data_IF_908889911494
#
_entry.id   IF_908889911494
#
_cell.length_a   1.000
_cell.length_b   1.000
_cell.length_c   1.000
_cell.angle_alpha   90.00
_cell.angle_beta   90.00
_cell.angle_gamma   90.00
#
_symmetry.space_group_name_H-M   'P 1'
#
loop_
_entity.id
_entity.type
_entity.pdbx_description
1 polymer ?
#
# COMPACT_ATOMS: atom_id res chain seq x y z
N UNK A 1 -1.71 16.96 13.35
CA UNK A 1 -2.38 15.95 12.73
C UNK A 1 -1.74 14.86 12.64
N UNK A 2 -2.10 13.30 13.30
CA UNK A 2 -1.83 12.47 13.55
C UNK A 2 -2.71 11.82 11.82
N UNK A 3 -2.90 11.82 10.87
CA UNK A 3 -3.49 11.41 10.05
C UNK A 3 -3.69 9.62 10.01
N UNK A 4 -4.72 8.88 10.80
CA UNK A 4 -4.89 8.02 10.93
C UNK A 4 -5.23 7.06 9.94
N UNK A 5 -4.05 6.55 8.73
CA UNK A 5 -4.08 5.55 7.85
C UNK A 5 -4.11 4.01 8.75
N UNK A 6 -5.23 3.41 8.55
CA UNK A 6 -4.92 1.90 8.54
C UNK A 6 -4.21 1.04 7.95
N UNK A 7 -3.99 -0.28 8.65
CA UNK A 7 -2.51 -0.86 7.98
C UNK A 7 -3.43 -0.75 6.69
N UNK A 8 -2.14 -2.00 5.28
CA UNK A 8 -2.82 -1.91 3.79
C UNK A 8 -3.62 -3.82 3.90
N UNK A 9 -4.51 -3.66 3.26
CA UNK A 9 -4.91 -5.34 3.00
C UNK A 9 -4.91 -6.11 1.69
N UNK A 10 -4.61 -7.47 1.59
CA UNK A 10 -4.45 -7.77 0.50
C UNK A 10 -5.22 -8.36 0.22
N UNK A 11 -5.90 -7.91 -0.79
CA UNK A 11 -7.07 -8.93 -1.78
C UNK A 11 -7.13 -10.10 -1.87
N UNK A 12 -6.06 -10.77 -2.27
CA UNK A 12 -5.09 -12.26 -2.46
C UNK A 12 -5.56 -13.20 -1.17
N UNK A 13 -5.39 -12.38 0.48
CA UNK A 13 -5.20 -12.84 1.34
C UNK A 13 -6.25 -12.52 2.25
N UNK A 14 -6.61 -13.84 2.78
CA UNK A 14 -7.20 -13.68 3.61
C UNK A 14 -6.68 -12.90 5.00
N UNK A 15 -6.62 -11.71 5.24
CA UNK A 15 -6.03 -11.13 6.35
C UNK A 15 -6.52 -11.69 8.06
N UNK A 16 -5.33 -12.55 8.33
CA UNK A 16 -5.68 -13.17 9.82
C UNK A 16 -5.39 -11.92 10.86
N UNK A 17 -6.78 -11.77 11.26
CA UNK A 17 -6.34 -10.05 11.90
C UNK A 17 -5.59 -10.72 13.27
N UNK A 18 -4.35 -9.75 13.65
CA UNK A 18 -3.44 -10.26 14.65
C UNK A 18 -2.12 -11.09 14.24
N UNK A 19 -1.22 -10.58 13.48
CA UNK A 19 0.25 -11.31 13.65
C UNK A 19 0.41 -10.44 12.29
N UNK A 20 1.84 -11.21 12.07
CA UNK A 20 2.84 -11.28 11.26
C UNK A 20 1.93 -12.09 10.04
N UNK A 21 1.74 -11.60 8.50
CA UNK A 21 1.19 -12.33 7.36
C UNK A 21 1.84 -13.15 6.37
N UNK A 22 2.13 -14.52 6.69
CA UNK A 22 2.92 -15.29 5.91
C UNK A 22 2.48 -14.92 4.55
N UNK A 23 3.34 -15.03 3.75
CA UNK A 23 3.22 -15.07 2.16
C UNK A 23 3.70 -16.00 1.40
N UNK A 24 3.37 -16.85 0.44
CA UNK A 24 4.15 -17.86 0.32
C UNK A 24 4.47 -17.25 -1.74
N UNK A 25 5.67 -16.74 -1.84
CA UNK A 25 5.62 -16.44 -3.22
C UNK A 25 5.51 -17.69 -4.41
N UNK A 26 5.41 -19.06 -4.04
CA UNK A 26 4.99 -20.03 -4.86
C UNK A 26 3.58 -20.41 -5.12
N UNK A 27 3.00 -19.96 -4.29
CA UNK A 27 1.13 -20.13 -4.64
C UNK A 27 1.03 -18.66 -4.91
N UNK A 28 1.87 -17.52 -4.81
CA UNK A 28 1.22 -16.21 -5.11
C UNK A 28 1.49 -15.71 -6.21
N UNK A 29 0.39 -14.90 -6.83
CA UNK A 29 0.51 -14.79 -8.15
C UNK A 29 1.71 -13.60 -8.46
N UNK A 30 2.19 -13.35 -10.10
CA UNK A 30 3.01 -12.71 -10.41
C UNK A 30 2.89 -11.21 -9.80
N UNK A 31 1.52 -10.65 -9.61
CA UNK A 31 1.77 -9.63 -8.47
C UNK A 31 0.34 -9.41 -7.76
N UNK A 32 0.77 -9.04 -6.69
CA UNK A 32 0.23 -8.80 -5.35
C UNK A 32 -0.63 -7.37 -5.73
N UNK A 33 -1.73 -7.80 -5.13
CA UNK A 33 -2.53 -6.54 -5.34
C UNK A 33 -2.67 -6.01 -3.54
N UNK A 34 -2.79 -4.72 -3.22
CA UNK A 34 -2.53 -4.21 -1.97
C UNK A 34 -3.57 -3.24 -1.74
N UNK A 35 -4.64 -3.46 -0.93
CA UNK A 35 -5.86 -2.79 -1.30
C UNK A 35 -5.48 -1.31 -0.05
N UNK A 36 -5.75 -0.24 -0.29
CA UNK A 36 -5.63 0.70 0.50
C UNK A 36 -7.24 0.89 1.27
N UNK A 37 -7.49 1.20 2.53
CA UNK A 37 -8.54 1.06 3.25
C UNK A 37 -8.79 2.41 3.42
N UNK A 38 -10.44 2.31 2.60
CA UNK A 38 -11.67 3.38 2.25
C UNK A 38 -11.88 4.44 3.07
N UNK A 39 -11.52 4.20 4.63
CA UNK A 39 -12.03 4.84 6.03
C UNK A 39 -10.55 6.05 6.31
N UNK A 40 -9.27 5.81 5.55
CA UNK A 40 -8.28 6.72 5.46
C UNK A 40 -8.55 7.72 5.05
N UNK A 41 -8.34 9.14 5.77
CA UNK A 41 -8.54 10.46 5.56
C UNK A 41 -6.94 11.06 4.23
N UNK A 42 -7.61 10.94 3.42
CA UNK A 42 -6.70 11.48 2.19
C UNK A 42 -7.52 12.62 1.08
N UNK A 43 -7.46 13.46 0.78
CA UNK A 43 -7.79 14.26 -0.10
C UNK A 43 -7.53 13.28 -2.12
N UNK A 44 -8.71 13.84 -2.58
CA UNK A 44 -8.37 13.68 -3.95
C UNK A 44 -7.43 13.91 -5.00
N UNK A 45 -6.15 15.20 -4.75
CA UNK A 45 -5.66 15.59 -5.24
C UNK A 45 -3.98 14.74 -4.63
N UNK A 46 -4.08 14.03 -4.00
CA UNK A 46 -2.53 13.09 -3.76
C UNK A 46 -2.62 11.87 -4.78
N UNK A 47 -1.45 11.25 -4.89
CA UNK A 47 -1.01 10.32 -4.72
C UNK A 47 -0.69 9.37 -4.24
N UNK A 48 -0.74 7.99 -4.07
CA UNK A 48 -0.13 6.68 -2.91
C UNK A 48 0.33 5.76 -3.89
N UNK A 49 1.31 5.11 -3.24
CA UNK A 49 1.80 4.11 -3.69
C UNK A 49 2.39 3.58 -2.15
N UNK A 50 2.41 1.75 -3.01
CA UNK A 50 2.92 0.81 -1.66
C UNK A 50 4.57 0.92 -1.48
N UNK A 51 4.64 1.01 -0.24
CA UNK A 51 6.16 0.83 0.64
C UNK A 51 6.51 -0.69 1.12
N UNK A 52 7.80 -0.93 0.78
CA UNK A 52 8.44 -2.13 1.69
C UNK A 52 9.40 -1.89 2.04
N UNK A 53 9.72 -1.82 3.31
CA UNK A 53 10.76 -2.29 4.54
C UNK A 53 10.51 -1.16 5.80
N UNK A 54 11.32 -1.93 6.67
CA UNK A 54 11.31 -1.30 8.21
C UNK A 54 11.02 0.07 8.32
N UNK A 55 11.59 0.77 7.48
CA UNK A 55 11.79 2.10 7.77
C UNK A 55 10.82 3.28 6.67
N UNK A 56 9.48 4.04 7.33
CA UNK A 56 8.71 4.69 6.17
C UNK A 56 9.50 5.74 5.22
N UNK A 57 10.68 5.89 6.45
CA UNK A 57 10.97 7.36 5.49
C UNK A 57 11.83 6.88 3.98
N UNK A 58 12.49 5.58 4.42
CA UNK A 58 13.13 5.66 2.81
C UNK A 58 13.36 3.80 2.77
N UNK A 59 12.10 4.05 2.04
CA UNK A 59 11.93 2.83 2.01
C UNK A 59 12.99 1.93 1.57
N UNK A 60 12.88 0.09 1.81
CA UNK A 60 13.67 -0.26 0.79
C UNK A 60 13.49 -0.89 -0.95
N UNK A 61 12.24 -0.32 -0.73
CA UNK A 61 11.36 -0.72 -2.31
C UNK A 61 10.34 0.06 -1.94
N UNK A 62 9.70 0.86 -2.64
CA UNK A 62 8.82 1.78 -3.65
C UNK A 62 7.96 1.23 -5.28
N UNK A 63 6.95 0.82 -4.82
CA UNK A 63 5.75 1.10 -5.86
C UNK A 63 5.50 1.60 -6.62
N UNK A 64 4.75 1.41 -7.94
CA UNK A 64 4.09 2.82 -8.46
C UNK A 64 3.16 3.55 -8.21
N UNK A 65 3.17 4.42 -8.38
CA UNK A 65 1.81 6.07 -7.97
C UNK A 65 1.40 5.73 -8.71
N UNK A 66 -0.14 5.76 -7.71
CA UNK A 66 -1.56 5.35 -8.13
C UNK A 66 -1.92 7.07 -7.37
N UNK A 67 -3.16 7.43 -8.56
CA UNK A 67 -3.73 8.95 -8.35
C UNK A 67 -5.11 8.63 -7.05
N UNK A 68 -5.20 9.19 -6.18
CA UNK A 68 -6.24 8.92 -4.94
C UNK A 68 -7.75 9.40 -5.45
N UNK A 69 -7.83 10.29 -6.91
CA UNK A 69 -8.80 10.93 -7.07
C UNK A 69 -8.60 10.93 -8.56
N UNK A 70 -9.68 10.81 -9.18
CA UNK A 70 -10.00 10.96 -10.62
C UNK A 70 -11.04 12.50 -11.06
N UNK A 71 -10.59 13.16 -12.21
CA UNK A 71 -11.50 14.45 -12.48
C UNK A 71 -12.56 13.78 -12.95
N UNK A 72 -13.76 14.21 -12.72
CA UNK A 72 -15.38 13.76 -12.91
C UNK A 72 -15.75 15.04 -13.71
N UNK A 73 -15.57 15.14 -14.77
CA UNK A 73 -16.42 15.93 -16.07
C UNK A 73 -18.02 16.32 -15.82
N UNK A 74 -18.64 15.72 -15.07
CA UNK A 74 -19.81 15.67 -14.84
C UNK A 74 -19.99 17.13 -13.66
N UNK A 75 -19.19 16.36 -12.85
CA UNK A 75 -18.97 17.74 -11.64
C UNK A 75 -18.28 19.51 -11.67
N UNK A 76 -17.87 19.00 -12.47
CA UNK A 76 -16.45 19.73 -12.85
C UNK A 76 -15.46 19.92 -11.27
N UNK A 77 -15.24 18.69 -11.05
CA UNK A 77 -14.58 18.55 -9.28
C UNK A 77 -13.78 16.92 -9.01
N UNK A 78 -12.99 17.15 -8.43
CA UNK A 78 -12.15 16.05 -8.03
C UNK A 78 -12.97 15.34 -7.70
N UNK A 79 -13.18 14.01 -7.75
CA UNK A 79 -13.78 12.87 -7.03
C UNK A 79 -12.71 11.59 -6.52
N UNK A 80 -12.72 11.53 -5.35
CA UNK A 80 -11.98 11.18 -4.26
C UNK A 80 -12.58 9.08 -5.13
N UNK A 81 -11.03 8.44 -4.99
CA UNK A 81 -10.86 7.35 -5.29
C UNK A 81 -11.06 6.29 -4.27
N UNK A 82 -12.12 5.32 -4.38
CA UNK A 82 -12.65 4.27 -2.79
C UNK A 82 -12.25 2.90 -3.42
N UNK A 83 -11.42 2.18 -2.69
CA UNK A 83 -10.51 1.03 -3.01
C UNK A 83 -9.26 1.11 -4.15
N UNK A 84 -8.21 1.73 -3.87
CA UNK A 84 -7.55 2.15 -4.42
C UNK A 84 -6.43 0.51 -4.17
N UNK A 85 -6.22 0.30 -5.34
CA UNK A 85 -5.35 -1.20 -5.71
C UNK A 85 -4.10 -0.79 -6.28
N UNK A 86 -3.33 -0.94 -5.51
CA UNK A 86 -1.90 -0.84 -5.38
C UNK A 86 -0.88 -1.93 -6.03
N UNK A 87 0.02 -1.95 -6.56
CA UNK A 87 0.45 -3.60 -7.51
C UNK A 87 2.03 -3.84 -6.63
N UNK A 88 1.97 -4.81 -6.33
CA UNK A 88 3.82 -5.23 -5.76
C UNK A 88 3.99 -6.32 -6.57
N UNK A 89 4.94 -6.08 -7.14
CA UNK A 89 5.54 -7.14 -8.16
C UNK A 89 5.82 -8.28 -7.41
N UNK A 90 5.72 -9.75 -7.73
CA UNK A 90 6.42 -11.18 -6.73
C UNK A 90 7.84 -10.87 -6.78
N UNK A 91 8.95 -10.18 -7.64
CA UNK A 91 9.97 -10.34 -7.81
C UNK A 91 10.43 -9.09 -6.85
N UNK A 92 9.71 -8.05 -6.15
CA UNK A 92 10.16 -7.29 -4.97
C UNK A 92 10.07 -8.24 -3.65
N UNK A 93 8.93 -9.27 -3.87
CA UNK A 93 8.88 -9.69 -2.68
C UNK A 93 10.05 -10.63 -2.39
N UNK A 94 10.66 -11.25 -3.73
CA UNK A 94 11.80 -12.53 -3.55
C UNK A 94 12.64 -11.79 -2.86
N UNK A 95 13.06 -10.35 -2.61
CA UNK A 95 13.95 -9.89 -2.04
C UNK A 95 13.89 -10.20 -0.42
N UNK A 96 13.08 -10.37 -0.22
CA UNK A 96 12.64 -10.52 1.53
C UNK A 96 12.63 -12.02 1.91
N UNK A 97 12.86 -12.95 1.02
CA UNK A 97 12.77 -14.58 1.06
C UNK A 97 12.85 -14.84 2.53
N UNK A 98 12.44 -15.69 3.31
CA UNK A 98 12.65 -15.58 4.79
C UNK A 98 12.98 -15.05 5.84
N UNK A 99 12.63 -13.39 5.28
CA UNK A 99 12.38 -12.28 5.75
C UNK A 99 11.45 -11.76 6.67
N UNK A 100 11.07 -10.97 7.48
CA UNK A 100 9.96 -10.30 7.83
C UNK A 100 10.11 -8.92 7.61
N UNK A 101 9.14 -8.47 6.92
CA UNK A 101 9.19 -6.99 5.93
C UNK A 101 8.03 -6.34 6.31
N UNK A 102 7.97 -5.13 6.20
CA UNK A 102 6.77 -3.85 6.56
C UNK A 102 6.63 -3.55 5.38
N UNK A 103 4.91 -4.26 5.14
CA UNK A 103 3.86 -3.19 3.94
C UNK A 103 3.60 -2.32 4.31
N UNK A 104 3.63 -1.14 3.90
CA UNK A 104 2.59 0.10 4.10
C UNK A 104 1.94 0.59 2.80
N UNK A 105 1.54 1.63 2.78
CA UNK A 105 1.45 2.90 2.30
C UNK A 105 2.07 4.22 2.25
N UNK A 106 2.32 4.86 1.26
CA UNK A 106 3.11 6.31 1.39
C UNK A 106 1.98 7.29 0.53
N UNK A 107 1.65 8.43 0.84
CA UNK A 107 0.76 9.15 0.38
C UNK A 107 2.20 10.31 -0.15
N UNK A 108 1.90 11.20 -1.14
CA UNK A 108 2.60 12.43 -1.72
C UNK A 108 1.62 13.18 -2.18
N UNK A 109 1.94 14.14 -1.53
CA UNK A 109 1.12 16.19 -1.91
C UNK A 109 2.36 16.86 -2.97
N UNK A 110 1.97 17.62 -3.67
CA UNK A 110 3.29 18.68 -4.34
C UNK A 110 3.75 19.39 -3.16
N UNK A 111 3.05 19.60 -2.37
CA UNK A 111 3.64 20.21 -0.80
C UNK A 111 4.79 19.22 0.20
N UNK A 112 5.45 18.39 -0.59
CA UNK A 112 6.18 17.84 0.14
C UNK A 112 5.61 16.58 1.66
N UNK A 113 4.04 16.76 1.89
CA UNK A 113 3.77 16.02 2.72
C UNK A 113 3.75 14.70 2.43
N UNK A 114 4.58 13.62 3.23
CA UNK A 114 4.02 12.19 3.09
C UNK A 114 3.90 11.47 3.96
N UNK A 115 2.21 11.41 4.38
CA UNK A 115 1.81 10.49 5.57
C UNK A 115 1.94 9.20 5.43
N UNK A 116 2.53 8.35 5.82
CA UNK A 116 2.38 6.54 5.68
C UNK A 116 1.56 5.90 6.56
N UNK A 117 0.69 4.95 6.21
CA UNK A 117 0.04 3.84 6.76
C UNK A 117 1.02 3.30 8.46
N UNK A 118 -0.38 2.45 9.12
CA UNK A 118 0.46 1.65 9.63
C UNK A 118 0.76 0.57 8.79
N UNK A 119 1.85 -0.19 9.53
CA UNK A 119 2.65 -1.43 9.22
C UNK A 119 1.35 -2.43 8.77
N UNK A 120 1.66 -3.37 7.63
CA UNK A 120 1.50 -4.66 7.47
C UNK A 120 2.52 -5.16 7.74
N UNK A 121 2.85 -6.33 8.61
CA UNK A 121 4.03 -7.27 8.68
C UNK A 121 3.69 -8.70 8.02
N UNK A 122 4.51 -8.73 7.13
CA UNK A 122 4.54 -9.83 5.68
C UNK A 122 6.00 -10.71 6.02
N UNK A 123 5.54 -12.04 6.10
CA UNK A 123 6.71 -13.05 6.41
C UNK A 123 7.03 -13.82 5.17
N UNK A 124 7.88 -13.73 4.32
CA UNK A 124 8.01 -14.05 2.65
C UNK A 124 8.26 -15.58 2.89
N UNK A 125 8.10 -16.56 2.43
CA UNK A 125 8.09 -17.75 2.21
C UNK A 125 8.18 -18.03 0.80
N UNK A 126 9.00 -19.33 0.34
CA UNK A 126 9.54 -19.53 -0.37
C UNK A 126 8.38 -20.75 -1.09
#
# INVERSE_FOLDING_TARGET
MVVNCAAPTLAQVASSASGTLTLQLSVLPDVLIVQVPDSSDFPANWSVYPILGDAPEQPEWAGDEVDTGTWDDAKDDMEKLTGIKLQISRQALHAYLNTDVELRYKFVDESSMEPFSQPLRLWIVG
#
